data_IF_890617310890
#
_entry.id   IF_890617310890
#
_cell.length_a   1.000
_cell.length_b   1.000
_cell.length_c   1.000
_cell.angle_alpha   90.00
_cell.angle_beta   90.00
_cell.angle_gamma   90.00
#
_symmetry.space_group_name_H-M   'P 1'
#
loop_
_entity.id
_entity.type
_entity.pdbx_description
1 polymer ?
#
# COMPACT_ATOMS: atom_id res chain seq x y z
N UNK A 1 -28.50 14.22 0.90
CA UNK A 1 -28.36 13.96 -0.46
C UNK A 1 -27.88 15.81 -1.26
N UNK A 2 -28.52 16.86 -1.05
CA UNK A 2 -28.49 18.20 -1.60
C UNK A 2 -27.16 18.22 -1.53
N UNK A 3 -27.19 18.87 -0.17
CA UNK A 3 -26.19 19.71 0.39
C UNK A 3 -24.43 19.13 0.01
N UNK A 4 -24.28 17.66 -0.26
CA UNK A 4 -23.11 17.35 -0.60
C UNK A 4 -22.44 17.42 -2.14
N UNK A 5 -24.07 17.49 -2.75
CA UNK A 5 -24.04 17.76 -4.07
C UNK A 5 -23.44 19.08 -4.67
N UNK A 6 -24.61 19.98 -3.85
CA UNK A 6 -24.54 21.57 -3.93
C UNK A 6 -22.81 21.90 -3.50
N UNK A 7 -22.11 21.19 -2.41
CA UNK A 7 -20.46 21.74 -2.16
C UNK A 7 -19.60 21.55 -2.78
N UNK A 8 -20.18 19.94 -3.88
CA UNK A 8 -19.20 19.63 -4.77
C UNK A 8 -19.27 20.45 -6.13
N UNK A 9 -20.39 21.24 -5.92
CA UNK A 9 -20.49 21.87 -7.31
C UNK A 9 -19.86 23.19 -6.80
N UNK A 10 -20.22 23.62 -5.93
CA UNK A 10 -19.42 24.85 -5.08
C UNK A 10 -18.09 25.18 -5.15
N UNK A 11 -17.03 23.77 -4.85
CA UNK A 11 -15.94 23.37 -4.91
C UNK A 11 -15.10 23.53 -6.56
N UNK A 12 -16.41 23.20 -7.69
CA UNK A 12 -16.07 22.78 -9.11
C UNK A 12 -16.03 24.29 -10.00
N UNK A 13 -16.77 25.12 -9.45
CA UNK A 13 -17.43 26.60 -9.40
C UNK A 13 -16.18 27.46 -9.33
N UNK A 14 -15.29 27.30 -7.88
CA UNK A 14 -14.84 28.04 -7.44
C UNK A 14 -15.45 29.02 -6.84
N UNK A 15 -16.50 28.48 -6.22
CA UNK A 15 -17.67 29.82 -5.22
C UNK A 15 -16.94 29.29 -3.47
N UNK A 16 -16.27 28.21 -3.70
CA UNK A 16 -15.19 27.42 -2.30
C UNK A 16 -14.60 26.81 -2.44
N UNK A 17 -13.39 27.33 -2.33
CA UNK A 17 -11.87 26.80 -2.29
C UNK A 17 -11.70 25.96 -0.83
N UNK A 18 -10.95 24.99 -0.93
CA UNK A 18 -9.73 24.23 0.09
C UNK A 18 -8.64 24.94 -0.29
N UNK A 19 -8.02 25.59 0.25
CA UNK A 19 -6.23 26.00 0.24
C UNK A 19 -5.12 25.16 -0.14
N UNK A 20 -6.08 23.84 -0.44
CA UNK A 20 -4.13 23.04 -0.43
C UNK A 20 -3.11 23.66 -0.81
N UNK A 21 -2.58 24.37 -1.85
CA UNK A 21 -1.61 24.97 -2.28
C UNK A 21 -0.56 25.86 -1.47
N UNK A 22 -1.36 26.75 -0.94
CA UNK A 22 -1.19 27.72 0.13
C UNK A 22 -0.98 27.27 1.07
N UNK A 23 -0.95 25.97 1.66
CA UNK A 23 -0.88 25.46 2.93
C UNK A 23 0.11 24.73 2.75
N UNK A 24 0.56 24.20 1.67
CA UNK A 24 1.85 22.88 1.39
C UNK A 24 2.74 22.90 1.93
N UNK A 25 3.20 23.70 3.31
CA UNK A 25 3.81 23.48 4.12
C UNK A 25 3.59 22.95 4.92
N UNK A 26 2.42 22.71 5.59
CA UNK A 26 1.61 22.02 6.12
C UNK A 26 1.36 20.25 5.85
N UNK A 27 1.48 20.45 4.53
CA UNK A 27 0.88 18.60 3.85
C UNK A 27 2.29 18.18 3.36
N UNK A 28 3.75 18.75 3.61
CA UNK A 28 4.92 18.61 3.48
C UNK A 28 5.34 17.95 4.70
N UNK A 29 5.03 19.05 5.84
CA UNK A 29 4.82 18.70 7.05
C UNK A 29 4.48 17.49 7.49
N UNK A 30 3.22 17.10 7.63
CA UNK A 30 2.50 15.54 7.55
C UNK A 30 2.78 14.81 6.99
N UNK A 31 3.87 14.78 5.22
CA UNK A 31 4.03 13.80 4.55
C UNK A 31 5.68 13.29 5.11
N UNK A 32 6.40 14.13 5.60
CA UNK A 32 7.49 13.77 6.20
C UNK A 32 7.72 13.47 7.23
N UNK A 33 6.98 13.77 8.34
CA UNK A 33 6.67 12.85 9.47
C UNK A 33 5.90 11.63 9.53
N UNK A 34 4.91 11.23 8.63
CA UNK A 34 4.25 9.63 7.77
C UNK A 34 6.31 9.48 7.16
N UNK A 35 6.50 10.12 6.70
CA UNK A 35 7.72 8.81 5.61
C UNK A 35 8.80 8.90 6.90
N UNK A 36 9.07 9.78 7.48
CA UNK A 36 9.96 9.13 8.77
C UNK A 36 9.52 8.05 10.01
N UNK A 37 8.29 8.13 10.51
CA UNK A 37 7.65 6.96 10.97
C UNK A 37 7.77 5.76 10.48
N UNK A 38 7.46 5.42 8.87
CA UNK A 38 7.43 4.79 7.70
C UNK A 38 8.73 3.86 7.60
N UNK A 39 10.10 4.61 7.64
CA UNK A 39 11.21 4.77 7.39
C UNK A 39 11.72 3.46 9.16
N UNK A 40 11.51 4.80 10.28
CA UNK A 40 12.10 4.54 11.43
C UNK A 40 11.32 2.74 11.57
N UNK A 41 9.85 2.55 11.95
CA UNK A 41 8.91 1.74 12.27
C UNK A 41 9.92 0.24 11.94
N UNK A 42 10.83 -0.54 10.77
CA UNK A 42 10.95 -1.05 10.59
C UNK A 42 12.22 -1.37 11.15
N UNK A 43 12.85 -0.47 11.56
CA UNK A 43 14.38 -0.81 12.75
C UNK A 43 13.91 -0.64 13.73
N UNK A 44 12.40 -0.10 14.09
CA UNK A 44 12.23 0.27 15.61
C UNK A 44 11.52 -1.96 15.87
N UNK A 45 11.06 -2.15 15.16
CA UNK A 45 10.75 -3.37 15.36
C UNK A 45 11.41 -4.68 15.11
N UNK A 46 12.73 -4.55 14.45
CA UNK A 46 13.72 -5.60 13.89
C UNK A 46 14.01 -6.19 12.30
N UNK A 47 12.74 -5.31 11.60
CA UNK A 47 12.91 -5.80 9.90
C UNK A 47 10.90 -5.05 9.88
N UNK A 48 10.98 -6.18 8.50
CA UNK A 48 10.15 -6.42 8.13
C UNK A 48 9.65 -7.79 8.28
N UNK A 49 8.14 -8.57 8.97
CA UNK A 49 7.93 -9.52 8.52
C UNK A 49 7.48 -10.42 7.37
N UNK A 50 8.89 -11.04 6.55
CA UNK A 50 9.09 -11.80 5.20
C UNK A 50 7.97 -12.93 5.54
N UNK A 51 7.44 -13.33 4.56
CA UNK A 51 6.79 -14.38 4.49
C UNK A 51 7.72 -15.34 4.60
N UNK A 52 7.46 -16.65 4.17
CA UNK A 52 8.02 -18.25 3.77
C UNK A 52 8.48 -17.77 2.48
N UNK A 53 7.71 -17.33 1.47
CA UNK A 53 8.12 -17.80 0.29
C UNK A 53 9.08 -16.54 0.25
N UNK A 54 9.45 -15.70 0.88
CA UNK A 54 10.68 -15.00 0.85
C UNK A 54 11.99 -15.00 1.07
N UNK A 55 11.74 -15.69 2.69
CA UNK A 55 13.27 -16.58 3.15
C UNK A 55 12.90 -17.45 3.15
N UNK A 56 12.29 -18.80 2.73
CA UNK A 56 11.95 -20.21 2.75
C UNK A 56 11.77 -20.61 4.52
N UNK A 57 11.72 -21.70 4.81
CA UNK A 57 10.94 -22.20 5.27
C UNK A 57 9.88 -23.37 5.49
N UNK A 58 9.15 -23.53 6.95
CA UNK A 58 8.28 -24.89 6.92
C UNK A 58 7.02 -24.43 6.96
N UNK A 59 5.72 -24.32 6.77
CA UNK A 59 4.16 -23.84 7.00
C UNK A 59 3.40 -25.15 7.05
N UNK A 60 2.56 -25.15 8.62
CA UNK A 60 1.81 -26.02 8.60
C UNK A 60 0.70 -24.99 8.80
N UNK A 61 -0.49 -25.66 8.55
CA UNK A 61 -2.19 -25.65 8.58
C UNK A 61 -2.78 -26.18 8.55
N UNK A 62 -3.48 -25.81 9.82
CA UNK A 62 -4.78 -26.72 10.69
C UNK A 62 -6.22 -25.70 10.27
N UNK A 63 -7.20 -26.63 9.86
CA UNK A 63 -8.73 -25.87 9.45
C UNK A 63 -9.36 -26.71 10.30
N UNK A 64 -10.71 -25.95 10.87
CA UNK A 64 -11.59 -26.85 11.76
C UNK A 64 -11.74 -26.84 13.19
N UNK A 65 -10.54 -25.53 13.91
CA UNK A 65 -9.93 -26.02 15.01
C UNK A 65 -11.03 -25.23 16.42
N UNK A 66 -11.45 -25.60 17.03
CA UNK A 66 -12.36 -24.58 17.78
C UNK A 66 -11.42 -23.51 18.84
N UNK A 67 -10.71 -23.99 18.87
CA UNK A 67 -9.63 -22.66 19.66
C UNK A 67 -8.44 -22.74 18.78
N UNK A 68 -8.74 -20.82 18.40
CA UNK A 68 -7.67 -20.94 17.28
C UNK A 68 -6.12 -19.99 18.35
N UNK A 69 -5.77 -20.45 19.58
CA UNK A 69 -4.74 -19.76 20.45
C UNK A 69 -3.90 -20.66 19.72
N UNK A 70 -2.65 -19.56 19.83
CA UNK A 70 -1.57 -19.50 19.31
C UNK A 70 -0.77 -20.43 20.12
N UNK A 71 -0.83 -19.85 21.76
CA UNK A 71 0.26 -20.97 22.40
C UNK A 71 0.28 -22.08 22.02
N UNK A 72 -0.86 -22.95 21.85
CA UNK A 72 -0.95 -24.62 21.56
C UNK A 72 -0.29 -24.64 20.43
N UNK A 73 -0.28 -24.24 19.59
CA UNK A 73 0.25 -24.46 18.19
C UNK A 73 1.60 -24.17 18.50
N UNK A 74 2.32 -23.07 19.38
CA UNK A 74 4.00 -22.69 19.65
C UNK A 74 4.58 -24.13 20.51
N UNK A 75 3.60 -24.40 22.02
CA UNK A 75 3.83 -25.30 22.67
C UNK A 75 4.42 -26.67 21.73
N UNK A 76 3.58 -27.22 21.03
CA UNK A 76 3.91 -28.38 20.74
C UNK A 76 4.86 -28.22 19.24
N UNK A 77 4.97 -27.53 18.78
CA UNK A 77 6.11 -27.10 18.11
C UNK A 77 7.65 -26.93 18.72
N UNK A 78 7.42 -26.34 19.88
CA UNK A 78 8.61 -26.42 21.06
C UNK A 78 9.16 -27.49 21.79
N UNK A 79 7.68 -28.33 21.64
CA UNK A 79 8.03 -30.07 22.55
C UNK A 79 9.09 -30.71 21.53
N UNK A 80 8.86 -30.77 20.25
CA UNK A 80 9.42 -31.65 19.24
C UNK A 80 11.25 -31.20 19.47
N UNK A 81 10.52 -29.45 18.87
CA UNK A 81 12.22 -28.91 18.52
C UNK A 81 12.13 -27.46 19.19
N UNK A 82 13.09 -27.65 20.52
CA UNK A 82 12.87 -26.27 21.28
C UNK A 82 14.00 -25.36 20.69
N UNK A 83 14.66 -25.03 19.76
CA UNK A 83 15.63 -24.35 19.14
C UNK A 83 14.85 -23.60 18.40
N UNK A 84 13.47 -24.25 17.83
CA UNK A 84 12.38 -23.32 16.57
C UNK A 84 11.65 -22.53 17.42
N UNK A 85 11.75 -21.17 16.69
CA UNK A 85 10.60 -20.07 17.05
C UNK A 85 9.66 -19.78 16.15
N UNK A 86 8.31 -20.60 16.17
CA UNK A 86 7.37 -21.03 15.28
C UNK A 86 6.74 -19.17 15.57
N UNK A 87 6.69 -19.12 14.38
CA UNK A 87 5.28 -17.48 14.05
C UNK A 87 4.16 -18.74 13.59
N UNK A 88 3.46 -18.03 14.64
CA UNK A 88 1.85 -18.24 14.60
C UNK A 88 1.02 -17.56 14.54
N UNK A 89 0.00 -17.68 13.68
CA UNK A 89 -0.67 -16.55 13.08
C UNK A 89 -2.31 -17.51 12.99
N UNK A 90 -3.35 -16.99 13.64
CA UNK A 90 -4.72 -17.42 13.26
C UNK A 90 -4.82 -16.96 12.14
N UNK A 91 -6.07 -17.24 11.51
CA UNK A 91 -6.46 -17.20 10.27
C UNK A 91 -7.54 -17.51 9.84
N UNK A 92 -8.54 -16.50 9.88
CA UNK A 92 -10.37 -16.70 9.43
C UNK A 92 -10.63 -17.30 11.51
N UNK A 93 -11.70 -17.67 11.59
CA UNK A 93 -12.56 -18.24 12.82
C UNK A 93 -11.80 -19.44 13.46
N UNK A 94 -11.65 -20.20 12.45
CA UNK A 94 -10.95 -21.71 12.73
C UNK A 94 -9.96 -22.16 12.09
N UNK A 95 -8.54 -21.43 11.99
CA UNK A 95 -7.53 -21.90 11.02
C UNK A 95 -6.49 -21.44 11.80
N UNK A 96 -5.40 -22.03 11.90
CA UNK A 96 -4.17 -21.62 12.34
C UNK A 96 -2.79 -21.62 11.11
N UNK A 97 -2.24 -20.96 11.09
CA UNK A 97 -0.99 -20.90 10.26
C UNK A 97 0.32 -21.01 11.10
N UNK A 98 1.33 -21.69 10.78
CA UNK A 98 2.56 -21.95 11.99
C UNK A 98 3.91 -21.92 10.78
N UNK A 99 4.66 -20.97 10.66
CA UNK A 99 5.41 -21.02 10.27
C UNK A 99 7.06 -21.10 11.04
N UNK A 100 8.03 -21.77 10.09
CA UNK A 100 8.79 -22.03 11.12
C UNK A 100 10.11 -22.23 10.26
N UNK A 101 11.72 -22.18 10.39
CA UNK A 101 12.92 -22.13 9.63
C UNK A 101 12.95 -23.31 9.07
N UNK A 102 13.54 -23.62 8.04
CA UNK A 102 13.52 -25.33 7.01
C UNK A 102 13.78 -25.86 8.22
N UNK A 103 13.13 -27.23 8.11
CA UNK A 103 13.03 -28.43 9.10
C UNK A 103 13.09 -29.98 7.90
N UNK A 104 13.99 -30.93 8.44
CA UNK A 104 13.82 -31.77 7.52
C UNK A 104 12.53 -32.50 7.60
N UNK A 105 12.48 -33.16 6.67
CA UNK A 105 11.33 -34.00 6.51
C UNK A 105 11.07 -34.98 8.00
N UNK A 106 11.92 -35.22 8.54
CA UNK A 106 11.14 -36.06 10.12
C UNK A 106 10.94 -35.40 11.42
N UNK A 107 11.54 -34.05 11.01
CA UNK A 107 10.98 -33.29 12.35
C UNK A 107 9.73 -32.75 11.75
N UNK A 108 9.59 -32.28 10.47
CA UNK A 108 8.67 -31.77 9.98
C UNK A 108 7.21 -32.53 9.99
N UNK A 109 7.48 -34.00 10.28
CA UNK A 109 6.56 -35.09 10.46
C UNK A 109 6.03 -35.09 11.84
N UNK A 110 7.20 -35.20 12.55
CA UNK A 110 6.63 -35.12 14.08
C UNK A 110 6.07 -34.06 14.75
N UNK A 111 6.49 -32.62 14.07
CA UNK A 111 5.72 -31.57 14.24
C UNK A 111 4.49 -31.08 13.67
N UNK A 112 4.40 -32.40 12.72
CA UNK A 112 2.28 -32.22 11.97
C UNK A 112 1.78 -33.17 13.07
N UNK A 113 2.21 -34.46 13.47
CA UNK A 113 1.70 -35.22 14.37
C UNK A 113 1.76 -34.39 15.65
N UNK A 114 2.31 -33.65 16.26
CA UNK A 114 2.35 -32.98 17.63
C UNK A 114 1.31 -32.10 17.28
N UNK A 115 1.34 -31.17 16.71
CA UNK A 115 0.46 -29.83 16.18
C UNK A 115 -1.53 -31.31 16.06
N UNK A 116 -1.25 -32.08 15.45
CA UNK A 116 -2.75 -32.86 15.57
C UNK A 116 -3.08 -33.06 16.93
N UNK A 117 -2.34 -33.55 17.23
CA UNK A 117 -2.00 -33.95 19.02
C UNK A 117 -2.73 -33.20 20.34
N UNK A 118 -2.02 -31.64 19.57
CA UNK A 118 -2.67 -30.86 20.29
C UNK A 118 -3.82 -30.17 20.45
N UNK A 119 -4.35 -30.29 18.76
CA UNK A 119 -5.71 -30.31 18.52
C UNK A 119 -6.84 -31.03 19.00
N UNK A 120 -6.27 -31.99 19.23
CA UNK A 120 -7.23 -33.30 19.10
C UNK A 120 -7.89 -33.44 17.78
N UNK A 121 -6.94 -33.32 16.79
CA UNK A 121 -7.59 -33.85 15.11
C UNK A 121 -7.15 -34.76 14.79
N UNK A 122 -7.25 -35.53 13.89
CA UNK A 122 -6.95 -36.75 13.05
C UNK A 122 -5.29 -36.35 12.54
N UNK A 123 -4.53 -36.85 12.33
CA UNK A 123 -2.75 -36.87 11.62
C UNK A 123 -3.00 -36.00 10.37
N UNK A 124 -4.10 -36.26 9.88
CA UNK A 124 -4.36 -35.83 8.35
C UNK A 124 -4.94 -34.39 8.21
N UNK A 125 -5.41 -33.92 9.65
CA UNK A 125 -5.90 -32.44 9.28
C UNK A 125 -5.24 -31.58 9.52
N UNK A 126 -3.63 -31.66 9.45
CA UNK A 126 -2.25 -30.58 9.51
C UNK A 126 -2.03 -30.97 7.94
N UNK A 127 -1.77 -29.57 7.36
CA UNK A 127 -1.45 -29.19 5.66
C UNK A 127 -0.06 -29.30 6.38
N UNK A 128 1.19 -29.49 5.27
CA UNK A 128 2.15 -29.02 5.74
C UNK A 128 3.10 -28.85 3.77
N UNK A 129 3.56 -27.72 4.27
CA UNK A 129 4.44 -26.92 2.69
C UNK A 129 5.86 -26.46 3.05
N UNK A 130 6.73 -26.46 2.30
CA UNK A 130 8.03 -26.60 2.42
C UNK A 130 8.25 -25.24 1.38
N UNK A 131 9.24 -24.53 1.58
CA UNK A 131 9.60 -23.04 0.45
C UNK A 131 11.55 -23.32 1.04
N UNK A 132 12.16 -24.00 -0.26
CA UNK A 132 13.26 -23.99 0.29
C UNK A 132 14.00 -22.26 0.15
N UNK A 133 14.94 -22.40 0.67
CA UNK A 133 15.83 -21.04 0.23
C UNK A 133 16.58 -20.60 -0.97
N UNK A 134 16.46 -21.54 -1.95
CA UNK A 134 16.78 -20.82 -3.17
C UNK A 134 15.33 -20.17 -4.10
N UNK A 135 14.32 -21.01 -3.44
CA UNK A 135 12.99 -20.48 -4.40
C UNK A 135 13.20 -19.29 -3.72
N UNK A 136 12.83 -18.77 -2.31
CA UNK A 136 12.79 -17.55 -2.30
C UNK A 136 13.65 -16.61 -1.82
N UNK A 137 14.97 -16.79 -2.37
CA UNK A 137 15.56 -16.16 -3.06
C UNK A 137 15.64 -15.54 -4.59
N UNK A 138 15.03 -16.35 -5.18
CA UNK A 138 14.54 -15.91 -6.85
C UNK A 138 13.25 -15.28 -6.81
N UNK A 139 12.27 -15.50 -5.98
CA UNK A 139 11.25 -14.93 -5.51
C UNK A 139 11.44 -13.34 -5.19
N UNK A 140 12.03 -13.19 -4.57
CA UNK A 140 12.84 -11.65 -3.96
C UNK A 140 13.42 -11.32 -4.82
N UNK A 141 14.55 -11.66 -5.54
CA UNK A 141 14.94 -11.04 -6.88
C UNK A 141 13.92 -10.42 -7.92
N UNK A 142 13.24 -11.60 -8.32
CA UNK A 142 11.75 -11.17 -9.07
C UNK A 142 10.89 -10.40 -8.61
N UNK A 143 10.86 -10.15 -7.59
CA UNK A 143 9.64 -9.03 -7.06
C UNK A 143 10.33 -7.72 -7.19
N UNK A 144 11.96 -8.09 -6.71
CA UNK A 144 12.83 -6.51 -6.53
C UNK A 144 12.60 -5.93 -8.28
N UNK A 145 12.98 -6.88 -9.14
CA UNK A 145 13.32 -6.30 -10.74
C UNK A 145 12.15 -6.13 -11.09
N UNK A 146 10.30 -7.08 -10.75
CA UNK A 146 9.32 -6.36 -11.23
C UNK A 146 8.88 -4.65 -10.55
N UNK A 147 9.12 -4.82 -10.00
CA UNK A 147 9.14 -3.26 -8.86
C UNK A 147 10.62 -2.45 -9.53
N UNK A 148 11.46 -2.69 -9.94
CA UNK A 148 12.13 -1.55 -10.69
C UNK A 148 11.85 -1.80 -12.53
N UNK A 149 11.32 -2.42 -12.52
CA UNK A 149 10.89 -2.70 -14.09
C UNK A 149 9.48 -1.11 -14.37
N UNK A 150 8.91 -2.16 -13.24
CA UNK A 150 7.52 -1.05 -13.26
C UNK A 150 7.54 0.45 -13.12
N UNK A 151 8.52 0.41 -12.17
CA UNK A 151 9.05 2.23 -11.67
C UNK A 151 9.64 3.43 -12.96
N UNK A 152 10.51 2.13 -13.80
CA UNK A 152 10.98 2.59 -15.26
C UNK A 152 9.90 2.39 -16.25
N UNK A 153 9.40 1.91 -16.35
CA UNK A 153 7.99 2.01 -17.49
C UNK A 153 6.99 2.93 -17.21
N UNK A 154 6.84 3.25 -15.98
CA UNK A 154 5.85 4.28 -15.43
C UNK A 154 6.18 5.48 -15.84
N UNK A 155 7.62 5.67 -15.39
CA UNK A 155 8.55 6.90 -15.56
C UNK A 155 8.48 7.50 -17.12
N UNK A 156 8.92 7.05 -17.95
CA UNK A 156 8.93 7.06 -19.16
C UNK A 156 7.43 7.20 -19.78
N UNK A 157 6.44 6.44 -19.26
CA UNK A 157 4.89 6.38 -19.75
C UNK A 157 4.56 8.12 -19.43
N UNK A 158 5.21 8.48 -18.10
CA UNK A 158 4.49 10.27 -17.58
C UNK A 158 5.32 11.00 -18.30
N UNK A 159 6.37 10.74 -18.67
CA UNK A 159 7.32 11.69 -19.23
C UNK A 159 7.14 11.97 -20.33
N UNK A 160 6.83 10.93 -21.09
CA UNK A 160 6.08 10.98 -22.51
C UNK A 160 4.05 11.80 -22.60
N UNK A 161 3.57 11.08 -21.46
CA UNK A 161 2.26 11.50 -21.53
C UNK A 161 2.49 13.12 -21.15
N UNK A 162 2.90 13.62 -20.08
CA UNK A 162 2.79 15.11 -19.31
C UNK A 162 3.58 16.18 -20.02
N UNK A 163 4.72 15.41 -21.18
CA UNK A 163 5.64 16.68 -22.24
C UNK A 163 6.44 17.46 -21.43
N UNK A 164 5.93 17.20 -19.87
CA UNK A 164 6.78 18.42 -18.81
C UNK A 164 7.10 17.93 -17.88
N UNK A 165 8.66 17.34 -17.36
CA UNK A 165 9.43 16.90 -16.88
C UNK A 165 9.33 16.97 -15.44
N UNK A 166 8.62 18.16 -15.36
CA UNK A 166 8.58 18.66 -13.84
C UNK A 166 7.03 18.23 -13.39
N UNK A 167 5.88 17.71 -14.18
CA UNK A 167 5.13 17.13 -13.78
C UNK A 167 5.03 15.72 -13.57
N UNK A 168 5.86 14.93 -14.20
CA UNK A 168 6.50 13.94 -14.52
C UNK A 168 7.08 13.38 -12.69
N UNK A 169 8.30 14.36 -12.57
CA UNK A 169 8.94 14.19 -10.88
C UNK A 169 8.21 14.14 -9.93
N UNK A 170 6.72 15.28 -10.17
CA UNK A 170 6.04 15.57 -9.09
C UNK A 170 4.89 14.23 -8.61
N UNK A 171 5.01 13.91 -9.71
CA UNK A 171 3.73 12.34 -10.00
C UNK A 171 4.45 11.01 -9.05
N UNK A 172 5.98 11.13 -9.95
CA UNK A 172 6.72 10.01 -9.22
C UNK A 172 7.00 10.06 -7.50
N UNK A 173 7.09 11.53 -7.08
CA UNK A 173 7.54 12.22 -5.70
C UNK A 173 6.17 11.38 -5.02
N UNK A 174 4.52 11.75 -5.52
CA UNK A 174 3.98 11.16 -4.95
C UNK A 174 3.49 9.10 -5.24
N UNK A 175 3.94 8.86 -5.94
CA UNK A 175 4.38 7.19 -6.06
C UNK A 175 5.38 7.01 -5.21
N UNK A 176 6.21 7.48 -4.49
CA UNK A 176 7.42 7.16 -3.66
C UNK A 176 6.90 7.38 -2.35
N UNK A 177 6.31 8.13 -2.49
CA UNK A 177 5.43 8.29 -1.02
C UNK A 177 4.56 7.63 -0.75
N UNK A 178 4.03 6.92 -2.29
CA UNK A 178 2.77 5.95 -1.86
C UNK A 178 3.77 4.46 -0.89
N UNK A 179 4.32 4.26 -1.80
CA UNK A 179 5.26 3.07 -1.83
C UNK A 179 6.14 2.79 -0.47
N UNK A 180 6.07 3.89 0.36
CA UNK A 180 7.35 4.15 1.47
C UNK A 180 6.27 4.20 2.45
N UNK A 181 5.34 4.60 2.41
CA UNK A 181 3.80 4.88 3.48
C UNK A 181 3.25 3.65 3.87
N UNK A 182 2.71 2.96 2.50
CA UNK A 182 2.81 1.26 2.83
C UNK A 182 3.53 0.21 3.33
N UNK A 183 4.89 0.29 2.87
CA UNK A 183 5.58 -0.30 3.33
C UNK A 183 5.90 -0.50 4.85
N UNK A 184 5.73 1.58 5.41
CA UNK A 184 5.96 1.36 6.83
C UNK A 184 5.04 1.21 8.03
N UNK A 185 3.50 1.07 6.66
CA UNK A 185 2.00 0.40 7.78
C UNK A 185 2.47 -0.80 7.87
N UNK A 186 3.05 -1.98 7.05
CA UNK A 186 2.96 -3.10 7.02
C UNK A 186 4.56 -3.51 8.02
N UNK A 187 5.54 -2.30 8.04
CA UNK A 187 6.44 -2.45 9.57
C UNK A 187 5.42 -2.25 10.54
N UNK A 188 4.99 -1.56 10.93
CA UNK A 188 4.12 -0.79 12.19
C UNK A 188 3.33 -2.09 12.40
N UNK A 189 2.65 -2.44 11.58
CA UNK A 189 1.56 -3.48 11.84
C UNK A 189 1.89 -4.59 12.33
N UNK A 190 2.58 -5.22 11.81
CA UNK A 190 3.51 -6.46 11.56
C UNK A 190 3.22 -7.44 10.62
N UNK A 191 2.29 -7.01 9.54
CA UNK A 191 1.53 -7.85 9.04
C UNK A 191 2.71 -8.45 7.71
N UNK A 192 2.47 -9.82 7.39
CA UNK A 192 3.11 -10.06 6.47
C UNK A 192 3.35 -9.54 5.12
N UNK A 193 4.65 -9.81 4.91
CA UNK A 193 5.29 -9.32 3.56
C UNK A 193 4.90 -10.54 2.83
N UNK A 194 4.26 -10.65 1.62
CA UNK A 194 4.07 -11.87 0.82
C UNK A 194 4.39 -11.43 -0.62
N UNK A 195 4.13 -12.43 -2.00
CA UNK A 195 4.39 -12.23 -2.82
C UNK A 195 2.89 -11.72 -2.96
N UNK A 196 1.97 -11.92 -2.74
CA UNK A 196 0.44 -11.92 -3.11
C UNK A 196 0.05 -10.10 -2.50
N UNK A 197 0.77 -9.83 -1.35
CA UNK A 197 1.09 -8.43 -1.01
C UNK A 197 1.93 -7.29 -2.21
N UNK A 198 2.83 -8.17 -2.34
CA UNK A 198 4.11 -6.98 -3.47
C UNK A 198 2.75 -6.74 -4.71
N UNK A 199 2.33 -7.84 -5.27
CA UNK A 199 1.31 -8.00 -6.45
C UNK A 199 0.28 -6.81 -6.33
N UNK A 200 -0.10 -7.10 -4.52
CA UNK A 200 -1.29 -5.79 -4.65
C UNK A 200 -0.73 -4.07 -4.51
N UNK A 201 0.25 -4.64 -4.12
CA UNK A 201 1.32 -3.12 -3.92
C UNK A 201 1.82 -2.46 -5.12
N UNK A 202 2.10 -3.64 -6.36
CA UNK A 202 2.45 -3.15 -7.85
C UNK A 202 1.07 -2.45 -7.83
N UNK A 203 -0.31 -3.15 -8.04
CA UNK A 203 -1.18 -2.79 -8.75
C UNK A 203 -1.95 -1.86 -7.84
N UNK A 204 -2.16 -1.40 -6.59
CA UNK A 204 -2.44 0.14 -6.50
C UNK A 204 -1.28 1.20 -6.44
N UNK A 205 -0.04 1.14 -7.35
CA UNK A 205 0.69 2.20 -7.43
C UNK A 205 0.06 2.45 -8.77
N UNK A 206 -0.51 1.55 -9.83
CA UNK A 206 -0.76 1.60 -11.12
C UNK A 206 -2.62 3.08 -11.10
N UNK A 207 -3.23 2.31 -9.88
CA UNK A 207 -4.07 3.03 -9.15
C UNK A 207 -3.91 4.38 -8.73
N UNK A 208 -3.07 4.54 -7.99
CA UNK A 208 -2.33 6.17 -7.61
C UNK A 208 -2.01 6.95 -8.65
N UNK A 209 -1.36 6.47 -9.84
CA UNK A 209 -1.12 7.00 -11.08
C UNK A 209 -1.90 7.46 -11.46
N UNK A 210 -3.17 7.01 -12.24
CA UNK A 210 -4.53 6.96 -12.95
C UNK A 210 -4.87 8.30 -12.22
N UNK A 211 -5.08 7.98 -10.88
CA UNK A 211 -5.61 9.53 -10.00
C UNK A 211 -4.81 11.08 -10.54
N UNK A 212 -3.43 10.86 -10.11
CA UNK A 212 -2.40 11.58 -10.28
C UNK A 212 -2.95 12.43 -11.58
N UNK A 213 -2.68 11.49 -13.06
CA UNK A 213 -2.54 11.83 -13.99
C UNK A 213 -4.04 12.63 -14.16
N UNK A 214 -5.26 12.46 -13.82
CA UNK A 214 -6.77 12.97 -13.67
C UNK A 214 -6.45 14.85 -12.93
N UNK A 215 -6.11 14.33 -12.14
CA UNK A 215 -5.36 15.84 -11.34
C UNK A 215 -4.85 16.88 -12.07
N UNK A 216 -3.44 16.17 -12.82
CA UNK A 216 -2.60 16.82 -13.73
C UNK A 216 -3.10 17.13 -14.68
N UNK A 217 -4.29 16.22 -15.38
CA UNK A 217 -5.04 16.88 -16.60
C UNK A 217 -5.85 18.35 -16.15
N UNK A 218 -5.87 18.00 -15.47
CA UNK A 218 -7.16 19.31 -14.80
C UNK A 218 -5.95 20.36 -14.67
N UNK A 219 -5.14 20.25 -14.07
CA UNK A 219 -4.10 21.15 -13.56
C UNK A 219 -3.54 21.76 -15.33
N UNK A 220 -3.09 20.99 -15.78
CA UNK A 220 -2.46 21.60 -17.16
C UNK A 220 -3.93 22.45 -18.04
N UNK A 221 -5.37 22.09 -18.15
CA UNK A 221 -6.45 22.96 -19.23
C UNK A 221 -6.21 23.85 -17.84
N UNK A 222 -5.90 24.12 -16.84
CA UNK A 222 -6.60 25.64 -16.07
C UNK A 222 -5.27 26.33 -15.81
N UNK A 223 -3.98 25.82 -16.90
CA UNK A 223 -2.77 26.87 -16.15
C UNK A 223 -2.54 26.94 -17.60
N UNK A 224 -3.41 26.46 -18.49
CA UNK A 224 -3.04 27.30 -20.28
C UNK A 224 -3.12 28.49 -19.98
N UNK A 225 -2.20 29.27 -20.51
CA UNK A 225 -2.53 31.01 -20.35
C UNK A 225 -2.27 31.74 -19.21
N UNK A 226 -1.88 31.63 -18.29
CA UNK A 226 -1.78 31.90 -16.82
C UNK A 226 -0.31 32.75 -17.21
N UNK A 227 0.55 32.46 -17.86
CA UNK A 227 1.90 33.23 -18.08
C UNK A 227 0.93 34.64 -18.95
N UNK A 228 -0.32 34.56 -19.38
CA UNK A 228 -0.32 36.12 -20.40
C UNK A 228 -1.11 36.86 -19.02
N UNK A 229 -1.67 36.13 -18.04
CA UNK A 229 -2.79 36.57 -16.71
C UNK A 229 -2.21 37.56 -16.11
N UNK A 230 -2.48 38.86 -16.05
CA UNK A 230 -2.23 39.91 -14.76
C UNK A 230 -2.99 39.28 -13.57
N UNK A 231 -4.28 38.90 -13.74
CA UNK A 231 -5.41 38.38 -12.11
C UNK A 231 -5.04 37.62 -11.83
N UNK A 232 -4.34 36.34 -12.18
CA UNK A 232 -4.29 35.04 -11.89
C UNK A 232 -2.93 34.46 -11.68
N UNK A 233 -2.91 33.68 -10.45
CA UNK A 233 -1.33 32.93 -10.49
C UNK A 233 -1.30 31.63 -11.26
N UNK A 234 0.03 31.18 -11.01
CA UNK A 234 0.02 29.47 -11.49
C UNK A 234 -0.68 28.62 -10.31
N UNK A 235 -0.02 29.06 -8.70
CA UNK A 235 -0.39 28.00 -7.41
C UNK A 235 -1.94 28.36 -7.44
N UNK A 236 -2.46 29.64 -7.57
CA UNK A 236 -4.38 29.22 -7.68
C UNK A 236 -4.93 28.89 -8.58
N UNK A 237 -4.51 28.33 -9.92
CA UNK A 237 -4.96 28.06 -11.00
C UNK A 237 -5.16 26.43 -10.72
N UNK A 238 -3.21 26.28 -10.02
CA UNK A 238 -3.53 24.37 -9.53
C UNK A 238 -4.37 24.64 -8.59
N UNK A 239 -4.20 25.31 -7.53
CA UNK A 239 -5.60 25.11 -6.79
C UNK A 239 -6.67 24.75 -7.01
N UNK A 240 -7.43 25.41 -7.91
CA UNK A 240 -8.63 25.69 -8.32
C UNK A 240 -8.66 24.05 -8.54
N UNK A 241 -8.01 23.95 -9.88
CA UNK A 241 -7.67 22.36 -10.63
C UNK A 241 -8.32 21.20 -9.42
N UNK A 242 -7.01 21.15 -8.31
CA UNK A 242 -7.20 20.38 -6.82
C UNK A 242 -8.76 20.08 -6.49
N UNK A 243 -9.01 21.65 -6.61
CA UNK A 243 -10.71 21.95 -5.74
C UNK A 243 -11.59 20.96 -6.88
N UNK A 244 -11.37 21.36 -8.09
CA UNK A 244 -12.70 20.74 -9.21
C UNK A 244 -12.03 19.14 -9.37
N UNK A 245 -11.40 18.51 -9.27
CA UNK A 245 -11.33 17.11 -9.11
C UNK A 245 -11.37 16.23 -7.94
N UNK A 246 -11.63 17.62 -6.70
CA UNK A 246 -11.27 16.03 -5.50
C UNK A 246 -12.60 15.53 -5.14
N UNK A 247 -13.66 15.85 -5.43
CA UNK A 247 -14.74 15.44 -5.29
C UNK A 247 -15.00 13.99 -6.20
N UNK A 248 -14.27 13.90 -7.45
CA UNK A 248 -14.26 12.94 -8.10
C UNK A 248 -13.02 11.96 -7.70
N UNK A 249 -12.09 12.65 -7.44
CA UNK A 249 -10.68 11.59 -6.50
C UNK A 249 -11.42 10.77 -5.13
N UNK A 250 -12.22 11.29 -4.12
CA UNK A 250 -12.67 11.05 -3.11
C UNK A 250 -13.78 9.92 -3.57
N UNK A 251 -14.42 9.81 -4.17
CA UNK A 251 -15.82 9.44 -5.19
C UNK A 251 -15.65 8.36 -5.47
N UNK A 252 -14.43 8.09 -6.44
CA UNK A 252 -13.94 7.04 -6.83
C UNK A 252 -13.34 5.88 -6.29
N UNK A 253 -12.48 6.53 -5.11
CA UNK A 253 -11.19 5.84 -4.37
C UNK A 253 -12.31 5.35 -3.46
N UNK A 254 -13.64 6.01 -2.78
CA UNK A 254 -14.94 5.20 -2.17
C UNK A 254 -14.84 3.96 -2.40
N UNK A 255 -15.84 4.22 -3.90
CA UNK A 255 -16.26 3.07 -4.91
C UNK A 255 -15.26 1.83 -5.32
N UNK A 256 -13.93 2.18 -5.04
CA UNK A 256 -12.89 1.41 -5.30
C UNK A 256 -12.80 0.34 -4.05
N UNK A 257 -12.64 1.22 -2.87
CA UNK A 257 -12.40 0.45 -1.78
C UNK A 257 -13.52 -0.44 -1.21
N UNK A 258 -14.70 -0.16 -1.53
CA UNK A 258 -15.56 -1.06 -0.88
C UNK A 258 -15.36 -2.58 -0.98
N UNK A 259 -15.04 -2.65 -2.67
CA UNK A 259 -14.97 -4.47 -3.27
C UNK A 259 -13.65 -4.90 -2.19
N UNK A 260 -13.00 -4.05 -1.96
CA UNK A 260 -11.38 -4.11 -1.67
C UNK A 260 -12.09 -4.61 0.39
N UNK A 261 -12.41 -4.04 0.42
CA UNK A 261 -12.57 -3.80 2.04
C UNK A 261 -13.77 -4.79 2.01
N UNK A 262 -14.87 -5.49 1.32
CA UNK A 262 -15.52 -6.69 1.93
C UNK A 262 -14.59 -7.75 1.48
N UNK A 263 -13.56 -7.51 0.41
CA UNK A 263 -12.85 -9.15 0.43
C UNK A 263 -11.84 -8.77 1.51
N UNK A 264 -11.47 -8.01 1.87
CA UNK A 264 -10.54 -8.23 3.51
C UNK A 264 -11.27 -8.09 4.55
N UNK A 265 -12.37 -7.61 4.83
CA UNK A 265 -13.38 -7.91 6.42
C UNK A 265 -13.90 -9.28 6.18
N UNK A 266 -14.76 -9.23 4.82
CA UNK A 266 -15.38 -10.74 4.90
C UNK A 266 -14.63 -11.82 4.45
N UNK A 267 -13.78 -11.83 3.49
CA UNK A 267 -12.65 -13.03 2.88
C UNK A 267 -11.64 -13.27 4.19
N UNK A 268 -10.95 -12.50 4.69
CA UNK A 268 -10.33 -12.63 5.74
C UNK A 268 -10.63 -13.16 7.17
N UNK A 269 -11.92 -12.27 7.14
CA UNK A 269 -12.47 -12.87 9.04
C UNK A 269 -13.30 -13.88 9.23
N UNK A 270 -13.85 -14.19 7.90
CA UNK A 270 -15.09 -15.06 7.63
C UNK A 270 -14.83 -16.07 7.31
N UNK A 271 -13.99 -15.84 6.29
CA UNK A 271 -13.64 -17.16 5.16
C UNK A 271 -12.21 -17.66 5.09
N UNK A 272 -11.70 -16.83 5.79
CA UNK A 272 -10.06 -17.28 6.31
C UNK A 272 -9.14 -17.65 5.15
N UNK A 273 -8.95 -17.23 3.81
CA UNK A 273 -8.67 -16.97 2.14
C UNK A 273 -7.35 -16.12 2.69
N UNK A 274 -6.24 -16.47 2.71
CA UNK A 274 -4.85 -16.25 3.38
C UNK A 274 -4.19 -14.92 1.92
N UNK A 275 -4.41 -15.26 1.32
CA UNK A 275 -3.70 -15.03 -0.10
C UNK A 275 -4.47 -13.58 -0.35
N UNK A 276 -5.67 -13.71 -0.31
CA UNK A 276 -6.54 -12.62 -1.05
C UNK A 276 -6.90 -11.82 -0.08
N UNK A 277 -6.44 -11.71 1.21
CA UNK A 277 -6.61 -10.98 2.42
C UNK A 277 -5.32 -9.90 2.12
N UNK A 278 -3.62 -10.88 2.09
CA UNK A 278 -2.91 -9.88 1.75
C UNK A 278 -2.54 -8.94 0.72
N UNK A 279 -3.32 -9.18 -0.23
CA UNK A 279 -3.81 -8.66 -1.68
C UNK A 279 -4.85 -7.96 -1.70
N UNK A 280 -5.79 -8.11 -0.59
CA UNK A 280 -6.47 -6.65 -0.56
C UNK A 280 -6.43 -5.83 0.55
N UNK A 281 -5.55 -6.35 1.54
CA UNK A 281 -4.89 -5.53 2.50
C UNK A 281 -3.78 -4.24 2.23
N UNK A 282 -3.07 -4.57 1.15
CA UNK A 282 -2.08 -3.80 0.57
C UNK A 282 -2.49 -2.86 -0.50
N UNK A 283 -3.71 -3.40 -1.29
CA UNK A 283 -4.93 -2.22 -1.97
C UNK A 283 -5.47 -1.33 -0.73
N UNK A 284 -5.93 -2.16 0.30
CA UNK A 284 -6.89 -0.95 0.60
C UNK A 284 -5.87 0.10 1.35
N UNK A 285 -5.08 -0.32 1.82
CA UNK A 285 -3.92 1.03 2.31
C UNK A 285 -3.58 1.80 1.67
N UNK A 286 -2.84 1.28 0.51
CA UNK A 286 -2.58 2.04 -0.67
C UNK A 286 -3.66 2.88 -1.75
N UNK A 287 -4.92 2.49 -1.63
CA UNK A 287 -5.73 3.63 -1.85
C UNK A 287 -5.93 4.15 -0.95
N UNK A 288 -6.13 4.26 -0.01
CA UNK A 288 -5.91 5.67 0.96
C UNK A 288 -4.65 6.57 0.77
N UNK A 289 -3.66 5.49 0.84
CA UNK A 289 -2.23 6.77 0.72
C UNK A 289 -2.42 7.12 -0.43
N UNK A 290 -2.73 6.79 -2.11
CA UNK A 290 -2.41 6.94 -2.88
C UNK A 290 -3.75 8.35 -3.38
N UNK A 291 -5.00 8.31 -3.11
CA UNK A 291 -5.90 9.34 -2.68
C UNK A 291 -5.40 10.59 -2.00
N UNK A 292 -4.59 10.47 -1.12
CA UNK A 292 -4.08 11.71 -0.26
C UNK A 292 -2.73 11.76 -1.07
N UNK A 293 -2.20 11.29 -1.74
CA UNK A 293 -1.10 11.87 -2.05
C UNK A 293 -1.22 12.46 -3.43
N UNK A 294 -2.00 11.92 -4.00
CA UNK A 294 -2.72 12.28 -5.70
C UNK A 294 -2.98 14.37 -5.20
N UNK A 295 -3.50 14.26 -4.36
CA UNK A 295 -4.84 15.76 -3.95
C UNK A 295 -3.36 16.78 -3.40
N UNK A 296 -2.33 15.83 -2.13
CA UNK A 296 -2.34 16.70 -1.06
C UNK A 296 -0.26 16.81 -1.35
N UNK A 297 0.26 15.91 -2.42
CA UNK A 297 1.58 15.83 -2.27
C UNK A 297 1.93 16.27 -3.64
N UNK A 298 1.15 15.70 -4.73
CA UNK A 298 1.53 15.94 -6.18
C UNK A 298 1.25 17.15 -6.38
N UNK A 299 0.49 18.03 -6.58
CA UNK A 299 -0.33 19.07 -6.77
C UNK A 299 0.78 19.88 -6.03
N UNK A 300 1.08 20.41 -4.80
CA UNK A 300 1.96 21.31 -3.90
C UNK A 300 3.24 21.14 -4.74
N UNK A 301 3.99 19.60 -4.62
CA UNK A 301 5.20 19.56 -5.35
C UNK A 301 5.00 20.05 -6.69
N UNK A 302 4.10 20.17 -7.93
CA UNK A 302 4.45 20.30 -8.77
C UNK A 302 4.35 22.20 -8.76
N UNK A 303 3.66 22.38 -8.76
CA UNK A 303 4.08 24.11 -7.59
C UNK A 303 5.21 24.34 -7.29
N UNK A 304 5.56 23.88 -6.78
CA UNK A 304 6.76 23.91 -6.10
C UNK A 304 7.70 24.21 -6.88
N UNK A 305 8.36 22.81 -7.89
CA UNK A 305 9.13 23.48 -8.96
C UNK A 305 8.74 24.08 -10.12
N UNK A 306 7.62 25.07 -10.23
CA UNK A 306 7.26 25.40 -11.36
C UNK A 306 7.01 26.88 -11.30
N UNK A 307 6.16 27.16 -9.96
CA UNK A 307 6.38 28.87 -9.66
C UNK A 307 6.70 29.91 -10.01
N UNK A 308 8.37 29.35 -9.63
CA UNK A 308 9.48 30.24 -9.67
C UNK A 308 9.81 30.59 -11.50
N UNK A 309 9.05 29.42 -12.27
CA UNK A 309 9.53 30.13 -13.27
C UNK A 309 9.46 31.31 -14.19
N UNK A 310 10.37 31.98 -14.82
CA UNK A 310 10.41 33.49 -15.22
C UNK A 310 8.69 33.90 -15.48
N UNK A 311 7.90 32.69 -16.61
CA UNK A 311 6.95 33.33 -17.58
C UNK A 311 6.01 32.93 -16.48
N UNK A 312 5.83 32.58 -15.26
CA UNK A 312 5.22 33.16 -14.10
C UNK A 312 5.12 33.45 -13.04
N UNK A 313 6.15 34.29 -13.27
CA UNK A 313 6.64 35.73 -12.03
C UNK A 313 5.17 36.82 -12.47
N UNK A 314 4.30 36.63 -11.84
CA UNK A 314 4.14 38.40 -12.00
C UNK A 314 5.09 39.22 -12.35
N UNK A 315 4.94 40.00 -12.95
CA UNK A 315 5.25 41.41 -13.03
C UNK A 315 4.77 42.44 -12.38
N UNK A 316 5.77 42.61 -11.30
CA UNK A 316 5.96 43.27 -9.95
C UNK A 316 5.36 45.00 -10.56
#
# INVERSE_FOLDING_TARGET
MSKFKDFGNDLYSGRVSIDVVGRRKLWYGIAIVLVIIAIVAPVARGGFNFGIEFRGGSEFRIDGVGDTSQQVARDAVISVDPETQPIVTSVGVDSVRIQTEQLDDVTTEEIRIALANAYGLPSGSVTSSFIGANWGADVTSKAINGLIVFLILVSVLMAFYFRTFKMSIAALAALAHDVVITAGIYALTGFEVTPAAVIGLLTILGYSLYDTVVVFDKVRENTLGVEFSEDTTFASQVNLAVNQTLVRSINTSVVAILPVAAILFIGAFVLGVGTLRDIALALFIGMIVGTYSSIFIASPVYVHLRENELRFKTKK
#
